data_IF_635754156803
#
_entry.id   IF_635754156803
#
_cell.length_a   1.000
_cell.length_b   1.000
_cell.length_c   1.000
_cell.angle_alpha   90.00
_cell.angle_beta   90.00
_cell.angle_gamma   90.00
#
_symmetry.space_group_name_H-M   'P 1'
#
loop_
_entity.id
_entity.type
_entity.pdbx_description
1 polymer ?
#
# COMPACT_ATOMS: atom_id res chain seq x y z
N UNK A 1 -2.37 -12.35 -5.54
CA UNK A 1 -1.91 -11.10 -6.58
C UNK A 1 -1.68 -9.67 -5.55
N UNK A 2 -0.44 -9.23 -5.00
CA UNK A 2 0.18 -8.60 -3.91
C UNK A 2 -0.80 -7.23 -4.61
N UNK A 3 -1.06 -6.79 -5.64
CA UNK A 3 -1.77 -5.67 -5.97
C UNK A 3 -3.32 -4.80 -5.63
N UNK A 4 -3.93 -6.35 -5.06
CA UNK A 4 -4.71 -5.95 -4.34
C UNK A 4 -4.88 -5.85 -2.77
N UNK A 5 -3.53 -6.28 -2.57
CA UNK A 5 -3.53 -5.58 -0.97
C UNK A 5 -2.82 -4.12 -0.92
N UNK A 6 -1.93 -3.77 -1.56
CA UNK A 6 -1.74 -2.34 -1.56
C UNK A 6 -2.41 -1.31 -2.15
N UNK A 7 -3.79 -1.77 -2.62
CA UNK A 7 -4.48 -0.55 -3.31
C UNK A 7 -5.93 -0.78 -2.92
N UNK A 8 -6.59 -2.06 -2.57
CA UNK A 8 -7.85 -2.39 -2.20
C UNK A 8 -8.13 -1.46 -1.17
N UNK A 9 -7.42 -1.80 -0.11
CA UNK A 9 -8.10 -0.86 1.17
C UNK A 9 -7.94 0.38 1.27
N UNK A 10 -6.50 1.33 0.74
CA UNK A 10 -6.73 2.80 0.50
C UNK A 10 -7.68 3.18 -0.51
N UNK A 11 -7.90 2.57 -1.75
CA UNK A 11 -8.93 2.91 -2.59
C UNK A 11 -10.38 2.74 -2.33
N UNK A 12 -10.81 1.96 -1.54
CA UNK A 12 -11.90 1.53 -0.56
C UNK A 12 -12.36 2.92 0.33
N UNK A 13 -11.40 3.27 1.29
CA UNK A 13 -11.33 4.62 1.77
C UNK A 13 -11.58 5.67 1.14
N UNK A 14 -10.65 6.23 -0.31
CA UNK A 14 -10.66 6.91 -0.54
C UNK A 14 -11.86 7.28 -1.70
N UNK A 15 -12.39 5.81 -2.27
CA UNK A 15 -13.71 6.10 -2.83
C UNK A 15 -15.12 6.47 -1.82
N UNK A 16 -14.85 6.30 -0.60
CA UNK A 16 -15.77 6.57 0.81
C UNK A 16 -15.90 7.90 1.00
N UNK A 17 -14.65 8.73 1.01
CA UNK A 17 -14.19 10.60 1.15
C UNK A 17 -13.86 10.14 2.29
N UNK A 18 -13.15 9.68 2.45
CA UNK A 18 -12.43 9.57 4.29
C UNK A 18 -10.77 9.75 3.89
N UNK A 19 -10.90 9.98 2.64
CA UNK A 19 -9.39 9.66 2.82
C UNK A 19 -9.16 11.07 1.12
N UNK A 20 -8.23 11.50 1.50
CA UNK A 20 -7.85 12.70 0.67
C UNK A 20 -6.55 12.00 -0.48
N UNK A 21 -6.73 12.61 -2.10
CA UNK A 21 -5.65 12.21 -2.82
C UNK A 21 -4.19 12.22 -2.48
N UNK A 22 -3.77 12.78 -1.19
CA UNK A 22 -2.25 12.89 -0.75
C UNK A 22 -2.26 12.15 0.08
N UNK A 23 -3.67 11.66 1.04
CA UNK A 23 -3.29 10.70 2.30
C UNK A 23 -3.05 9.09 1.40
N UNK A 24 -3.81 9.24 0.15
CA UNK A 24 -3.63 7.68 -0.82
C UNK A 24 -2.60 7.69 -1.19
N UNK A 25 -1.87 8.76 -1.85
CA UNK A 25 -0.57 8.72 -2.09
C UNK A 25 0.21 8.32 -1.45
N UNK A 26 0.45 8.85 -0.66
CA UNK A 26 1.39 8.29 0.76
C UNK A 26 1.00 7.02 1.50
N UNK A 27 -0.44 6.29 1.55
CA UNK A 27 -0.43 4.96 2.07
C UNK A 27 0.16 4.24 1.12
N UNK A 28 -0.51 4.51 -0.05
CA UNK A 28 0.29 3.67 -1.06
C UNK A 28 1.81 3.50 -1.18
N UNK A 29 2.45 4.44 -1.21
CA UNK A 29 4.09 4.64 -0.88
C UNK A 29 4.41 4.02 0.20
N UNK A 30 4.10 3.94 1.13
CA UNK A 30 4.20 3.47 2.44
C UNK A 30 3.83 2.05 2.39
N UNK A 31 2.97 1.08 1.95
CA UNK A 31 2.72 -0.35 1.38
C UNK A 31 3.83 -0.84 0.70
N UNK A 32 4.31 0.00 -0.62
CA UNK A 32 4.90 -0.63 -1.60
C UNK A 32 6.41 -0.85 -0.80
N UNK A 33 6.55 0.57 -0.20
CA UNK A 33 8.21 0.29 1.18
C UNK A 33 8.02 -1.30 1.90
N UNK A 34 6.92 -1.54 2.64
CA UNK A 34 6.31 -2.35 3.69
C UNK A 34 6.74 -3.64 2.66
N UNK A 35 6.42 -3.92 1.12
CA UNK A 35 6.62 -5.13 0.38
C UNK A 35 7.45 -5.17 -0.12
N UNK A 36 8.86 -3.89 -0.67
CA UNK A 36 10.18 -4.28 -0.46
C UNK A 36 10.75 -4.73 0.64
N UNK A 37 10.62 -3.98 1.90
CA UNK A 37 11.28 -4.32 2.97
C UNK A 37 10.94 -6.42 3.41
N UNK A 38 9.70 -6.62 2.81
CA UNK A 38 9.28 -7.92 3.26
C UNK A 38 10.09 -9.45 2.41
N UNK A 39 10.16 -8.44 0.46
CA UNK A 39 11.08 -9.44 0.55
C UNK A 39 12.20 -9.27 0.10
N UNK A 40 13.09 -8.15 0.64
CA UNK A 40 13.87 -8.52 0.94
C UNK A 40 14.28 -8.94 2.37
N UNK A 41 13.50 -8.88 3.06
CA UNK A 41 13.85 -10.35 4.51
C UNK A 41 13.89 -11.39 4.07
N UNK A 42 12.93 -11.89 3.14
CA UNK A 42 12.94 -13.21 2.22
C UNK A 42 13.42 -13.76 1.83
N UNK A 43 14.82 -12.62 1.17
CA UNK A 43 15.96 -13.34 0.14
C UNK A 43 17.00 -13.13 1.18
N UNK A 44 16.77 -12.90 2.24
CA UNK A 44 18.75 -12.45 3.22
C UNK A 44 18.39 -14.17 4.25
N UNK A 45 18.38 -15.41 3.10
CA UNK A 45 18.77 -16.40 3.69
C UNK A 45 19.63 -16.86 3.22
#
# INVERSE_FOLDING_TARGET
AVGRTLFGEPSRAWLAGQMDDQTLIHTVKANYHNLIILWRKRGEK
#
